data_IF_481094703274
#
_entry.id   IF_481094703274
#
_cell.length_a   1.000
_cell.length_b   1.000
_cell.length_c   1.000
_cell.angle_alpha   90.00
_cell.angle_beta   90.00
_cell.angle_gamma   90.00
#
_symmetry.space_group_name_H-M   'P 1'
#
loop_
_entity.id
_entity.type
_entity.pdbx_description
1 polymer ?
#
# COMPACT_ATOMS: atom_id res chain seq x y z
N UNK A 1 63.07 28.47 -18.25
CA UNK A 1 63.63 27.08 -18.47
C UNK A 1 62.53 26.73 -19.57
N UNK A 2 62.71 25.61 -20.83
CA UNK A 2 62.35 25.46 -21.68
C UNK A 2 60.36 25.57 -22.12
N UNK A 3 60.36 26.03 -22.79
CA UNK A 3 58.91 25.83 -24.08
C UNK A 3 58.96 24.47 -24.62
N UNK A 4 58.02 23.20 -24.60
CA UNK A 4 57.77 22.38 -25.79
C UNK A 4 56.48 22.69 -25.64
N UNK A 5 56.39 22.49 -27.07
CA UNK A 5 54.93 22.69 -28.21
C UNK A 5 55.43 21.22 -29.61
N UNK A 6 54.31 20.98 -29.62
CA UNK A 6 54.00 19.90 -30.62
C UNK A 6 52.76 19.88 -30.78
N UNK A 7 51.93 20.36 -31.48
CA UNK A 7 51.32 20.61 -32.80
C UNK A 7 51.16 19.41 -33.35
N UNK A 8 50.03 18.76 -33.93
CA UNK A 8 49.14 18.58 -35.02
C UNK A 8 49.41 17.10 -35.65
N UNK A 9 48.15 15.86 -36.28
CA UNK A 9 47.83 16.28 -37.13
C UNK A 9 46.95 15.49 -37.65
N UNK A 10 45.30 14.93 -38.33
CA UNK A 10 45.05 13.96 -39.21
C UNK A 10 45.27 12.99 -39.27
N UNK A 11 44.39 12.02 -39.73
CA UNK A 11 43.28 11.77 -40.61
C UNK A 11 42.46 10.16 -40.46
N UNK A 12 41.38 10.27 -39.97
CA UNK A 12 40.37 9.98 -41.27
C UNK A 12 39.81 8.55 -41.69
N UNK A 13 38.73 8.53 -42.24
CA UNK A 13 38.28 7.06 -43.19
C UNK A 13 37.52 6.01 -41.95
N UNK A 14 36.19 5.70 -41.71
CA UNK A 14 35.50 5.59 -42.62
C UNK A 14 35.90 4.03 -42.96
N UNK A 15 34.68 2.87 -42.97
CA UNK A 15 33.81 2.59 -43.82
C UNK A 15 33.06 1.34 -43.37
N UNK A 16 31.65 1.21 -43.32
CA UNK A 16 30.72 0.43 -43.12
C UNK A 16 30.98 -1.06 -43.98
N UNK A 17 30.44 -2.23 -43.59
CA UNK A 17 30.05 -3.20 -44.10
C UNK A 17 28.86 -3.95 -43.14
N UNK A 18 27.59 -3.92 -43.62
CA UNK A 18 27.15 -4.62 -44.64
C UNK A 18 26.93 -6.17 -44.43
N UNK A 19 26.17 -7.14 -44.64
CA UNK A 19 25.02 -7.06 -44.80
C UNK A 19 24.15 -8.53 -44.46
N UNK A 20 23.33 -8.64 -44.81
CA UNK A 20 22.22 -9.93 -45.33
C UNK A 20 21.26 -10.42 -43.22
N UNK A 21 20.12 -10.58 -43.22
CA UNK A 21 19.20 -11.04 -44.17
C UNK A 21 18.56 -12.20 -44.27
N UNK A 22 17.04 -11.88 -43.78
CA UNK A 22 16.54 -13.65 -43.14
C UNK A 22 15.33 -12.46 -42.97
N UNK A 23 14.32 -12.98 -44.37
CA UNK A 23 13.10 -12.83 -44.15
C UNK A 23 12.04 -14.03 -43.80
N UNK A 24 11.33 -13.76 -42.72
CA UNK A 24 10.51 -15.26 -42.87
C UNK A 24 9.51 -14.98 -42.73
N UNK A 25 8.61 -14.72 -43.26
CA UNK A 25 6.97 -14.76 -43.08
C UNK A 25 6.15 -15.62 -43.37
N UNK A 26 5.78 -15.32 -41.88
CA UNK A 26 4.03 -16.84 -41.77
C UNK A 26 2.86 -15.91 -41.99
N UNK A 27 2.13 -16.01 -43.00
CA UNK A 27 0.83 -15.56 -43.18
C UNK A 27 0.30 -16.77 -42.54
N UNK A 28 -0.86 -15.89 -42.05
CA UNK A 28 -2.25 -16.80 -41.22
C UNK A 28 -3.51 -16.02 -41.36
N UNK A 29 -3.95 -15.70 -42.41
CA UNK A 29 -5.44 -14.86 -42.25
C UNK A 29 -6.20 -15.74 -41.69
N UNK A 30 -7.65 -15.46 -41.08
CA UNK A 30 -8.46 -16.23 -40.20
C UNK A 30 -9.57 -15.11 -39.69
N UNK A 31 -10.20 -14.34 -41.11
CA UNK A 31 -11.46 -14.24 -40.15
C UNK A 31 -12.41 -14.61 -40.27
N UNK A 32 -14.01 -14.43 -39.48
CA UNK A 32 -14.94 -14.86 -39.14
C UNK A 32 -15.89 -15.29 -40.37
N UNK A 33 -16.86 -16.07 -39.86
CA UNK A 33 -18.23 -15.30 -39.87
C UNK A 33 -18.77 -16.07 -38.99
N UNK A 34 -20.28 -14.88 -37.98
CA UNK A 34 -21.59 -14.95 -37.31
C UNK A 34 -22.35 -16.07 -38.87
N UNK A 35 -23.36 -16.79 -38.13
CA UNK A 35 -24.60 -16.71 -38.92
C UNK A 35 -25.77 -15.42 -38.24
N UNK A 36 -26.31 -14.61 -38.37
CA UNK A 36 -27.51 -13.93 -38.53
C UNK A 36 -28.92 -14.68 -38.11
N UNK A 37 -29.74 -13.57 -37.35
CA UNK A 37 -30.94 -13.13 -37.19
C UNK A 37 -31.94 -14.05 -37.76
N UNK A 38 -33.26 -13.95 -37.21
CA UNK A 38 -34.15 -13.17 -36.75
C UNK A 38 -35.49 -14.02 -36.57
N UNK A 39 -36.96 -13.69 -36.00
CA UNK A 39 -37.02 -12.96 -34.86
C UNK A 39 -38.41 -13.18 -34.10
N UNK A 40 -38.79 -12.73 -33.61
CA UNK A 40 -40.91 -12.55 -32.52
C UNK A 40 -40.78 -13.76 -31.78
N UNK A 41 -41.08 -12.93 -30.33
CA UNK A 41 -42.84 -13.01 -30.18
C UNK A 41 -42.37 -12.04 -28.48
N UNK A 42 -42.96 -10.77 -28.65
CA UNK A 42 -43.56 -10.59 -27.02
C UNK A 42 -44.32 -11.13 -26.67
N UNK A 43 -44.70 -11.17 -25.50
CA UNK A 43 -45.81 -10.97 -24.44
C UNK A 43 -45.57 -9.66 -23.20
N UNK A 44 -47.04 -9.40 -23.36
CA UNK A 44 -47.32 -8.19 -22.38
C UNK A 44 -47.23 -8.35 -21.18
N UNK A 45 -46.71 -7.54 -20.22
CA UNK A 45 -47.09 -6.85 -18.90
C UNK A 45 -47.89 -7.73 -17.84
N UNK A 46 -47.20 -7.96 -17.05
CA UNK A 46 -47.64 -8.23 -15.57
C UNK A 46 -48.22 -7.29 -14.93
N UNK A 47 -49.30 -7.05 -14.12
CA UNK A 47 -49.24 -5.97 -13.27
C UNK A 47 -48.30 -6.04 -11.82
N UNK A 48 -47.56 -5.34 -10.95
CA UNK A 48 -47.42 -4.81 -9.90
C UNK A 48 -48.22 -4.51 -9.13
N UNK A 49 -48.89 -4.75 -8.12
CA UNK A 49 -49.68 -3.64 -7.32
C UNK A 49 -49.04 -2.65 -6.23
N UNK A 50 -49.58 -1.30 -6.72
CA UNK A 50 -48.84 -0.31 -6.26
C UNK A 50 -49.60 -0.60 -3.94
N UNK A 51 -48.31 -0.26 -3.18
CA UNK A 51 -49.18 -0.28 -1.78
C UNK A 51 -48.50 1.24 -0.94
N UNK A 52 -48.64 2.05 -0.61
CA UNK A 52 -48.99 3.28 -0.21
C UNK A 52 -47.38 3.64 0.44
N UNK A 53 -46.93 4.50 0.57
CA UNK A 53 -45.95 5.42 1.42
C UNK A 53 -46.48 5.97 2.57
N UNK A 54 -45.50 5.52 3.71
CA UNK A 54 -45.93 6.74 5.37
C UNK A 54 -45.15 7.56 4.97
N UNK A 55 -46.12 9.04 4.72
CA UNK A 55 -45.90 10.27 5.24
C UNK A 55 -44.90 10.84 6.11
N UNK A 56 -43.78 11.23 5.85
CA UNK A 56 -43.75 11.58 7.60
C UNK A 56 -42.50 12.81 7.56
N UNK A 57 -42.93 14.05 7.25
CA UNK A 57 -42.41 15.37 7.58
C UNK A 57 -42.51 16.01 9.10
N UNK A 58 -41.26 16.36 9.43
CA UNK A 58 -41.51 17.78 9.93
C UNK A 58 -40.15 18.45 9.47
N UNK A 59 -40.52 19.35 8.80
CA UNK A 59 -40.19 21.32 9.76
C UNK A 59 -39.03 21.77 9.89
N UNK A 60 -39.04 22.85 9.56
CA UNK A 60 -38.05 23.87 9.76
C UNK A 60 -38.37 24.99 11.10
N UNK A 61 -36.98 24.60 11.63
CA UNK A 61 -36.62 25.29 13.07
C UNK A 61 -37.16 26.84 12.68
N UNK A 62 -38.02 27.52 14.08
CA UNK A 62 -36.65 27.44 15.15
C UNK A 62 -37.40 27.99 16.66
N UNK A 63 -36.38 27.91 17.44
CA UNK A 63 -36.38 28.86 18.42
C UNK A 63 -34.86 28.12 19.48
N UNK A 64 -34.06 29.16 19.85
CA UNK A 64 -33.55 29.43 20.80
C UNK A 64 -34.25 30.13 21.89
N UNK A 65 -33.19 29.42 23.20
CA UNK A 65 -33.35 30.57 24.60
C UNK A 65 -31.84 30.20 24.63
N UNK A 66 -30.90 31.74 24.16
CA UNK A 66 -29.78 31.76 24.62
C UNK A 66 -29.44 31.54 26.12
N UNK A 67 -28.29 30.53 26.69
CA UNK A 67 -27.95 30.79 27.81
C UNK A 67 -27.28 31.85 28.21
N UNK A 68 -27.17 32.87 29.20
CA UNK A 68 -26.24 33.78 29.13
C UNK A 68 -24.59 33.52 29.20
N UNK A 69 -23.30 34.06 28.58
CA UNK A 69 -22.06 34.19 28.67
C UNK A 69 -21.85 34.85 29.62
N UNK A 70 -21.11 34.16 31.17
CA UNK A 70 -21.01 34.74 32.53
C UNK A 70 -19.82 35.71 31.66
N UNK A 71 -20.56 37.20 32.87
CA UNK A 71 -19.32 37.58 32.73
C UNK A 71 -17.95 37.65 33.41
N UNK A 72 -16.69 38.37 32.90
CA UNK A 72 -15.36 38.33 33.33
C UNK A 72 -15.45 38.68 34.96
N UNK A 73 -15.20 37.86 36.23
CA UNK A 73 -14.83 38.92 37.19
C UNK A 73 -15.58 37.75 38.39
N UNK A 74 -15.26 36.85 38.78
CA UNK A 74 -15.17 36.15 39.75
C UNK A 74 -14.60 34.73 39.94
N UNK A 75 -13.17 34.80 40.91
CA UNK A 75 -12.69 33.66 41.11
C UNK A 75 -13.39 32.50 41.91
N UNK A 76 -13.47 31.22 41.10
CA UNK A 76 -14.22 30.29 42.17
C UNK A 76 -12.70 29.80 43.16
N UNK A 77 -12.99 30.01 44.58
CA UNK A 77 -11.87 29.40 45.58
C UNK A 77 -11.49 28.00 45.31
N UNK A 78 -10.12 27.73 45.91
CA UNK A 78 -9.80 26.73 45.30
C UNK A 78 -10.63 25.40 45.66
N UNK A 79 -10.12 24.14 44.83
CA UNK A 79 -10.22 23.26 44.79
C UNK A 79 -9.69 22.52 45.83
N UNK A 80 -9.67 21.46 46.41
CA UNK A 80 -8.83 20.07 46.59
C UNK A 80 -8.19 19.54 45.77
N UNK A 81 -6.80 19.22 46.15
CA UNK A 81 -5.57 18.67 44.77
C UNK A 81 -6.22 17.34 44.97
N UNK A 82 -6.89 16.99 43.67
CA UNK A 82 -7.05 15.38 43.52
C UNK A 82 -5.49 15.29 43.17
N UNK A 83 -5.06 14.20 43.89
CA UNK A 83 -3.95 13.49 43.78
C UNK A 83 -3.73 12.75 42.16
N UNK A 84 -2.87 12.75 41.50
CA UNK A 84 -2.44 12.05 40.01
C UNK A 84 -2.72 10.86 40.46
N UNK A 85 -2.89 9.96 39.71
CA UNK A 85 -2.62 8.43 39.69
C UNK A 85 -1.50 8.41 39.79
N UNK A 86 -0.45 7.67 39.87
CA UNK A 86 1.26 7.57 40.00
C UNK A 86 0.69 6.38 38.97
N UNK A 87 1.70 6.71 37.54
CA UNK A 87 1.84 6.03 36.53
C UNK A 87 2.03 4.24 37.12
N UNK A 88 1.05 3.82 36.55
CA UNK A 88 1.04 2.26 37.11
C UNK A 88 2.32 1.46 36.33
N UNK A 89 3.36 1.15 37.38
CA UNK A 89 4.63 -0.02 37.51
C UNK A 89 4.82 -0.58 35.58
N UNK A 90 5.49 0.21 34.74
CA UNK A 90 5.54 -0.27 33.84
C UNK A 90 5.76 -2.17 33.81
N UNK A 91 5.08 -2.57 32.75
CA UNK A 91 5.16 -4.07 32.74
C UNK A 91 6.17 -4.46 32.62
N UNK A 92 6.74 -5.64 33.51
CA UNK A 92 8.39 -6.08 33.27
C UNK A 92 8.90 -6.35 31.73
N UNK A 93 10.08 -6.15 31.41
CA UNK A 93 9.90 -6.21 30.23
C UNK A 93 10.85 -7.60 30.41
N UNK A 94 9.80 -8.24 29.36
CA UNK A 94 10.11 -9.71 29.09
C UNK A 94 11.39 -9.99 28.53
N UNK A 95 12.95 -9.95 29.35
CA UNK A 95 14.57 -10.65 28.72
C UNK A 95 14.07 -11.24 27.44
N UNK A 96 14.23 -10.70 26.27
CA UNK A 96 14.45 -11.51 24.88
C UNK A 96 15.20 -12.38 25.09
N UNK A 97 14.80 -13.30 24.14
CA UNK A 97 15.78 -14.88 24.28
C UNK A 97 16.86 -13.84 23.11
N UNK A 98 18.22 -14.80 23.32
CA UNK A 98 19.17 -14.39 22.53
C UNK A 98 18.44 -14.78 20.84
N UNK A 99 17.50 -15.53 20.30
CA UNK A 99 16.90 -15.39 19.26
C UNK A 99 15.56 -14.21 18.95
N UNK A 100 15.32 -13.64 20.26
CA UNK A 100 14.80 -12.05 19.75
C UNK A 100 15.77 -11.39 19.58
N UNK A 101 17.00 -11.26 20.11
CA UNK A 101 17.69 -9.90 20.07
C UNK A 101 18.64 -10.40 18.28
N UNK A 102 19.10 -11.70 18.08
CA UNK A 102 19.11 -11.60 16.71
C UNK A 102 18.17 -11.54 15.49
N UNK A 103 16.77 -11.71 15.90
CA UNK A 103 15.99 -11.27 15.13
C UNK A 103 15.87 -9.98 14.82
N UNK A 104 15.88 -9.08 15.86
CA UNK A 104 15.84 -7.92 15.91
C UNK A 104 16.62 -6.88 15.27
N UNK A 105 17.85 -7.31 15.38
CA UNK A 105 19.01 -7.32 14.20
C UNK A 105 19.10 -7.27 13.33
N UNK A 106 18.34 -8.41 12.40
CA UNK A 106 18.03 -8.88 11.70
C UNK A 106 16.77 -7.93 10.86
N UNK A 107 15.63 -7.61 11.17
CA UNK A 107 14.69 -6.49 11.21
C UNK A 107 15.78 -5.15 10.58
N UNK A 108 16.32 -4.77 11.72
CA UNK A 108 17.34 -3.47 11.70
C UNK A 108 17.82 -3.10 10.30
N UNK A 109 18.94 -4.51 10.20
CA UNK A 109 19.63 -4.81 8.78
C UNK A 109 18.28 -5.23 7.45
N UNK A 110 17.26 -4.77 7.02
CA UNK A 110 16.11 -5.12 6.38
C UNK A 110 17.05 -5.39 5.36
N UNK A 111 17.45 -6.87 5.46
CA UNK A 111 17.54 -7.78 4.71
C UNK A 111 16.11 -8.87 4.35
N UNK A 112 16.20 -9.31 2.69
CA UNK A 112 14.98 -9.88 2.56
C UNK A 112 14.97 -11.33 3.03
N UNK A 113 14.16 -11.79 3.53
CA UNK A 113 14.22 -13.44 3.59
C UNK A 113 14.39 -14.35 2.32
N UNK A 114 15.41 -15.36 2.97
CA UNK A 114 14.98 -16.68 1.56
C UNK A 114 13.86 -17.10 2.07
N UNK A 115 13.06 -17.68 0.68
CA UNK A 115 11.85 -17.78 0.76
C UNK A 115 11.63 -18.85 -0.44
N UNK A 116 11.46 -20.01 0.23
CA UNK A 116 11.36 -21.70 -0.76
C UNK A 116 9.83 -21.28 -1.53
N UNK A 117 10.52 -20.90 -2.59
CA UNK A 117 9.31 -20.50 -3.75
C UNK A 117 8.33 -22.03 -4.19
N UNK A 118 8.78 -23.01 -4.01
CA UNK A 118 7.92 -24.24 -4.89
C UNK A 118 7.48 -24.85 -3.73
N UNK A 119 7.87 -24.34 -2.69
CA UNK A 119 6.78 -24.62 -1.33
C UNK A 119 5.66 -23.52 -0.88
N UNK A 120 6.04 -22.43 -0.87
CA UNK A 120 5.24 -21.35 -1.53
C UNK A 120 4.26 -22.27 -2.49
N UNK A 121 4.71 -21.89 -3.95
CA UNK A 121 3.69 -22.23 -4.85
C UNK A 121 3.01 -23.88 -4.47
N UNK A 122 3.56 -25.21 -3.81
CA UNK A 122 2.57 -25.58 -3.81
C UNK A 122 1.46 -25.51 -2.57
N UNK A 123 1.18 -24.45 -2.29
CA UNK A 123 0.41 -24.58 -0.82
C UNK A 123 -0.46 -23.68 -1.66
N UNK A 124 -0.81 -23.10 -2.99
CA UNK A 124 -1.06 -22.56 -3.61
C UNK A 124 -1.02 -20.88 -3.31
N UNK A 125 0.14 -20.13 -2.87
CA UNK A 125 0.25 -18.73 -3.07
C UNK A 125 1.45 -18.53 -3.89
N UNK A 126 0.58 -17.33 -4.49
CA UNK A 126 1.38 -16.83 -6.00
C UNK A 126 2.48 -15.90 -5.47
N UNK A 127 3.22 -15.45 -6.48
CA UNK A 127 4.46 -14.53 -6.01
C UNK A 127 3.82 -13.11 -7.23
N UNK A 128 3.80 -12.13 -6.93
CA UNK A 128 3.60 -11.21 -7.92
C UNK A 128 4.94 -10.46 -7.41
N UNK A 129 5.60 -9.54 -8.95
CA UNK A 129 6.64 -9.19 -8.50
C UNK A 129 6.47 -7.96 -9.30
N UNK A 130 7.08 -6.59 -8.18
CA UNK A 130 7.12 -5.18 -8.86
C UNK A 130 9.11 -4.72 -8.87
N UNK A 131 9.10 -3.42 -9.16
CA UNK A 131 10.42 -2.71 -8.48
C UNK A 131 10.80 -3.11 -7.06
N UNK A 132 10.05 -2.60 -6.37
CA UNK A 132 9.96 -2.47 -4.97
C UNK A 132 9.56 -3.47 -3.68
N UNK A 133 8.33 -3.64 -4.29
CA UNK A 133 7.62 -4.81 -3.30
C UNK A 133 7.90 -6.33 -4.16
N UNK A 134 7.76 -7.38 -3.73
CA UNK A 134 7.56 -8.99 -4.09
C UNK A 134 5.93 -9.08 -3.08
N UNK A 135 4.85 -9.12 -3.76
CA UNK A 135 4.24 -9.67 -2.74
C UNK A 135 3.72 -11.33 -2.69
N UNK A 136 3.54 -11.93 -1.39
CA UNK A 136 3.22 -13.19 -1.93
C UNK A 136 1.47 -13.74 -1.32
N UNK A 137 0.75 -14.07 -2.37
CA UNK A 137 -0.92 -14.02 -2.18
C UNK A 137 -1.32 -15.71 -2.51
N UNK A 138 -2.62 -15.87 -1.65
CA UNK A 138 -3.25 -16.87 -2.14
C UNK A 138 -4.41 -16.50 -2.69
N UNK A 139 -4.89 -15.19 -2.89
CA UNK A 139 -5.67 -14.36 -3.60
C UNK A 139 -5.91 -15.22 -5.42
N UNK A 140 -6.45 -15.55 -5.57
CA UNK A 140 -6.89 -15.50 -7.38
C UNK A 140 -6.52 -14.60 -8.05
N UNK A 141 -5.98 -14.65 -9.03
CA UNK A 141 -5.58 -13.62 -10.65
C UNK A 141 -7.05 -12.53 -10.45
N UNK A 142 -6.30 -11.25 -10.59
CA UNK A 142 -7.76 -10.28 -10.11
C UNK A 142 -6.74 -9.29 -10.89
N UNK A 143 -7.08 -8.31 -11.60
CA UNK A 143 -6.85 -7.18 -12.29
C UNK A 143 -6.24 -6.09 -10.98
N UNK A 144 -7.03 -6.24 -9.68
CA UNK A 144 -7.29 -5.19 -9.08
C UNK A 144 -6.40 -5.60 -7.77
N UNK A 145 -5.93 -6.94 -7.58
CA UNK A 145 -4.92 -7.37 -6.96
C UNK A 145 -3.24 -7.27 -7.47
N UNK A 146 -3.68 -7.68 -8.96
CA UNK A 146 -2.50 -8.02 -9.54
C UNK A 146 -1.58 -6.92 -10.17
N UNK A 147 -2.37 -5.64 -10.03
CA UNK A 147 -2.04 -4.16 -10.11
C UNK A 147 -0.79 -3.90 -8.61
N UNK A 148 -1.42 -4.22 -7.34
CA UNK A 148 -1.07 -3.90 -6.73
C UNK A 148 1.13 -3.78 -6.35
N UNK A 149 1.55 -4.58 -7.18
CA UNK A 149 3.06 -3.90 -7.27
C UNK A 149 3.32 -2.48 -7.80
N UNK A 150 2.80 -2.46 -9.27
CA UNK A 150 3.06 -1.50 -9.83
C UNK A 150 2.12 0.31 -9.18
N UNK A 151 1.41 -0.29 -8.04
CA UNK A 151 0.83 0.90 -7.03
C UNK A 151 1.87 1.09 -6.07
N UNK A 152 2.46 -0.09 -5.43
CA UNK A 152 3.54 0.77 -4.33
C UNK A 152 4.87 1.02 -5.35
N UNK A 153 5.35 0.77 -6.43
CA UNK A 153 6.75 1.03 -7.30
C UNK A 153 6.03 2.37 -7.41
N UNK A 154 4.62 3.61 -7.86
CA UNK A 154 4.48 4.28 -8.08
C UNK A 154 4.72 5.22 -6.87
N UNK A 155 4.13 4.53 -5.91
CA UNK A 155 4.34 5.21 -4.00
C UNK A 155 5.85 6.00 -3.77
N UNK A 156 6.76 4.96 -3.82
CA UNK A 156 8.17 4.91 -3.99
C UNK A 156 8.73 6.55 -3.94
N UNK A 157 8.54 7.42 -5.45
CA UNK A 157 9.20 8.67 -5.22
C UNK A 157 8.11 9.22 -4.72
N UNK A 158 7.14 9.27 -4.48
CA UNK A 158 6.28 9.77 -3.77
C UNK A 158 6.49 10.30 -2.35
N UNK A 159 7.08 8.98 -1.92
CA UNK A 159 7.56 9.05 0.00
C UNK A 159 9.04 9.80 -0.47
N UNK A 160 9.66 9.28 -1.43
CA UNK A 160 10.96 10.17 -1.64
C UNK A 160 11.16 11.52 -1.78
N UNK A 161 9.81 12.45 -2.29
CA UNK A 161 8.99 14.10 -2.58
C UNK A 161 8.85 14.52 -1.32
N UNK A 162 8.13 13.33 -0.84
CA UNK A 162 7.01 14.00 0.86
C UNK A 162 8.21 13.95 2.21
N UNK A 163 8.80 13.51 1.91
CA UNK A 163 10.02 12.94 3.35
C UNK A 163 11.76 13.91 2.94
N UNK A 164 11.31 14.46 1.52
CA UNK A 164 12.61 15.46 1.01
C UNK A 164 14.06 14.61 0.86
N UNK A 165 14.10 13.37 0.45
CA UNK A 165 14.89 12.17 0.83
C UNK A 165 15.14 12.29 -1.23
N UNK A 166 16.62 12.23 -1.80
CA UNK A 166 17.27 12.07 -2.73
C UNK A 166 16.49 10.81 -3.38
N UNK A 167 15.97 11.17 -4.42
CA UNK A 167 15.29 10.51 -5.17
C UNK A 167 15.94 9.03 -5.79
N UNK A 168 17.27 8.87 -5.71
CA UNK A 168 18.21 7.74 -5.83
C UNK A 168 18.09 7.11 -4.81
N UNK A 169 18.17 7.51 -3.69
CA UNK A 169 18.05 6.63 -2.12
C UNK A 169 17.78 5.30 -2.45
N UNK A 170 16.10 5.36 -2.81
CA UNK A 170 15.31 4.39 -2.51
C UNK A 170 15.49 2.95 -3.89
N UNK A 171 16.33 3.47 -4.99
CA UNK A 171 16.70 3.26 -6.26
C UNK A 171 16.20 1.39 -6.36
N UNK A 172 17.43 0.93 -5.25
CA UNK A 172 16.96 -0.80 -5.23
C UNK A 172 16.59 -1.13 -3.88
N UNK A 173 16.19 -0.53 -3.11
CA UNK A 173 15.31 -0.90 -2.50
C UNK A 173 13.99 -1.79 -2.61
N UNK A 174 13.90 -3.11 -1.17
CA UNK A 174 12.86 -3.91 -2.04
C UNK A 174 12.48 -4.60 -0.80
N UNK A 175 10.89 -4.84 -0.49
CA UNK A 175 10.32 -5.51 0.69
C UNK A 175 9.31 -6.25 0.24
N UNK A 176 9.40 -7.47 0.98
CA UNK A 176 8.54 -8.30 0.85
C UNK A 176 7.00 -8.20 1.87
N UNK A 177 5.70 -8.23 0.87
CA UNK A 177 4.57 -7.95 1.14
C UNK A 177 3.86 -9.73 1.25
N UNK A 178 3.22 -9.63 2.19
CA UNK A 178 2.06 -10.71 2.41
C UNK A 178 0.69 -10.55 2.20
N UNK A 179 0.19 -10.51 1.43
CA UNK A 179 -1.65 -10.10 1.12
C UNK A 179 -2.49 -11.56 1.39
N UNK A 180 -2.89 -12.02 2.61
CA UNK A 180 -3.90 -12.64 2.63
C UNK A 180 -5.08 -13.21 2.78
N UNK A 181 -5.96 -14.45 2.42
CA UNK A 181 -7.43 -14.54 2.94
C UNK A 181 -6.87 -15.05 3.70
N UNK A 182 -6.14 -16.37 3.51
CA UNK A 182 -6.45 -17.79 4.87
C UNK A 182 -4.94 -17.72 5.66
N UNK A 183 -4.57 -16.93 6.62
CA UNK A 183 -3.78 -16.86 7.18
C UNK A 183 -3.24 -18.08 8.07
N UNK A 184 -3.88 -19.85 8.12
CA UNK A 184 -3.34 -20.89 8.64
C UNK A 184 -2.18 -21.33 7.25
N UNK A 185 -2.71 -20.36 5.94
CA UNK A 185 -1.73 -21.26 4.79
C UNK A 185 -0.53 -20.80 4.78
N UNK A 186 -0.40 -19.30 5.40
CA UNK A 186 0.83 -18.16 5.24
C UNK A 186 1.85 -19.28 6.23
N UNK A 187 1.11 -19.36 7.60
CA UNK A 187 1.97 -19.97 8.33
C UNK A 187 2.29 -21.73 8.16
N UNK A 188 1.72 -22.03 7.60
CA UNK A 188 1.67 -23.38 7.40
C UNK A 188 3.14 -23.31 6.73
N UNK A 189 3.52 -22.20 5.30
CA UNK A 189 4.51 -22.38 4.71
C UNK A 189 5.73 -21.64 5.52
N UNK A 190 5.53 -21.17 6.35
CA UNK A 190 6.47 -20.19 6.92
C UNK A 190 6.52 -18.97 6.66
N UNK A 191 5.71 -18.12 6.40
CA UNK A 191 5.54 -16.57 5.87
C UNK A 191 5.07 -15.73 6.83
N UNK A 192 4.20 -16.57 7.66
CA UNK A 192 3.41 -15.74 8.66
C UNK A 192 4.29 -16.59 9.93
N UNK A 193 5.49 -15.56 10.33
CA UNK A 193 6.41 -15.82 11.92
C UNK A 193 4.96 -16.08 13.34
N UNK A 194 4.94 -16.99 13.98
CA UNK A 194 4.87 -17.40 15.45
C UNK A 194 5.03 -16.06 16.13
N UNK A 195 6.03 -15.25 16.12
CA UNK A 195 6.84 -14.49 17.14
C UNK A 195 5.93 -12.73 16.81
N UNK A 196 5.20 -13.11 15.56
CA UNK A 196 4.69 -11.54 15.61
C UNK A 196 3.51 -11.06 16.49
N UNK A 197 3.59 -10.25 16.72
CA UNK A 197 2.18 -9.79 17.72
C UNK A 197 0.88 -9.94 17.02
N UNK A 198 -0.13 -10.28 18.10
CA UNK A 198 -1.70 -9.99 16.98
C UNK A 198 -1.78 -8.87 16.56
N UNK A 199 -2.22 -8.86 14.95
CA UNK A 199 -2.89 -7.79 14.48
C UNK A 199 -3.60 -8.24 13.78
N UNK A 200 -4.85 -6.65 13.38
CA UNK A 200 -6.02 -6.73 12.96
C UNK A 200 -6.35 -6.81 11.99
N UNK A 201 -5.47 -6.10 11.19
CA UNK A 201 -5.23 -5.18 9.65
C UNK A 201 -3.85 -6.16 8.65
N UNK A 202 -2.80 -5.26 9.27
CA UNK A 202 -1.39 -4.97 9.17
C UNK A 202 -0.54 -5.53 10.22
N UNK A 203 0.88 -5.35 9.74
CA UNK A 203 1.67 -5.14 10.66
C UNK A 203 3.25 -5.03 9.56
N UNK A 204 3.72 -4.28 10.04
CA UNK A 204 5.30 -4.26 9.40
C UNK A 204 6.29 -4.50 10.59
N UNK A 205 7.32 -5.10 10.02
CA UNK A 205 8.85 -5.96 10.39
C UNK A 205 9.93 -5.42 9.24
N UNK A 206 11.03 -4.88 10.13
CA UNK A 206 11.84 -5.13 8.90
C UNK A 206 11.94 -4.76 6.93
N UNK A 207 12.40 -5.61 6.23
CA UNK A 207 11.84 -5.70 5.16
C UNK A 207 10.63 -6.64 4.79
N UNK A 208 9.78 -6.56 5.68
CA UNK A 208 8.94 -7.08 5.62
C UNK A 208 7.41 -6.43 6.34
N UNK A 209 5.89 -6.74 5.32
CA UNK A 209 4.99 -6.61 6.24
C UNK A 209 3.58 -7.26 5.63
N UNK A 210 2.94 -7.72 6.74
CA UNK A 210 1.23 -8.81 6.48
C UNK A 210 -0.01 -7.82 5.87
N UNK A 211 -0.70 -8.48 5.44
CA UNK A 211 -1.82 -7.50 5.95
C UNK A 211 -3.15 -8.15 5.28
N UNK A 212 -4.22 -8.27 5.46
CA UNK A 212 -5.20 -9.01 5.42
C UNK A 212 -6.26 -8.75 4.12
N UNK A 213 -6.55 -9.35 3.46
CA UNK A 213 -7.39 -9.23 2.41
C UNK A 213 -8.52 -8.44 2.75
N UNK A 214 -8.95 -6.93 2.49
CA UNK A 214 -10.38 -6.04 2.32
C UNK A 214 -11.24 -6.56 1.51
N UNK A 215 -12.83 -6.35 1.88
CA UNK A 215 -13.70 -6.23 0.85
C UNK A 215 -13.35 -5.46 -0.08
N UNK A 216 -13.15 -4.32 -0.51
CA UNK A 216 -12.83 -3.29 -1.77
C UNK A 216 -11.24 -3.45 -1.70
N UNK A 217 -11.12 -2.72 -3.08
CA UNK A 217 -9.79 -2.57 -3.66
C UNK A 217 -9.09 -1.12 -2.92
N UNK A 218 -9.88 -0.54 -2.79
CA UNK A 218 -9.08 0.82 -1.98
C UNK A 218 -8.54 0.30 -0.53
N UNK A 219 -9.43 -0.27 0.21
CA UNK A 219 -9.05 -0.95 1.66
C UNK A 219 -8.16 -1.80 1.44
N UNK A 220 -7.62 -2.54 0.35
CA UNK A 220 -6.45 -3.11 -0.09
C UNK A 220 -5.49 -2.74 -0.25
N UNK A 221 -5.59 -1.74 -0.98
CA UNK A 221 -4.19 -0.57 -1.55
C UNK A 221 -4.01 0.26 -0.42
N UNK A 222 -4.99 0.94 0.12
CA UNK A 222 -4.57 1.72 1.69
C UNK A 222 -3.73 1.19 2.87
N UNK A 223 -4.17 -0.66 2.93
CA UNK A 223 -3.33 -1.27 4.03
C UNK A 223 -2.01 -1.25 3.57
N UNK A 224 -1.97 -2.04 2.17
CA UNK A 224 -0.69 -1.94 1.53
C UNK A 224 0.23 -0.70 1.45
N UNK A 225 -0.15 0.42 1.43
CA UNK A 225 0.20 2.01 1.31
C UNK A 225 1.09 2.03 2.59
N UNK A 226 -0.43 2.13 4.00
CA UNK A 226 -0.26 2.02 5.12
C UNK A 226 1.34 1.32 5.97
N UNK A 227 1.57 0.15 5.34
CA UNK A 227 2.43 -0.94 5.63
C UNK A 227 3.94 -0.50 5.28
N UNK A 228 3.78 0.07 3.88
CA UNK A 228 5.09 0.33 3.06
C UNK A 228 5.34 1.79 3.58
N UNK A 229 4.54 2.81 4.14
CA UNK A 229 4.93 3.55 4.64
C UNK A 229 5.52 3.52 6.02
N UNK A 230 5.15 2.78 6.51
CA UNK A 230 6.01 2.55 7.88
C UNK A 230 7.38 1.94 7.89
N UNK A 231 7.49 0.69 6.85
CA UNK A 231 8.51 0.52 5.84
C UNK A 231 9.57 1.02 5.66
N UNK A 232 9.35 2.04 4.71
CA UNK A 232 9.76 3.49 4.24
C UNK A 232 10.63 3.96 5.32
N UNK A 233 9.72 4.70 5.87
CA UNK A 233 10.07 5.41 7.06
C UNK A 233 11.03 4.83 8.26
N UNK A 234 10.62 3.58 8.32
CA UNK A 234 11.97 2.70 9.09
C UNK A 234 13.12 2.71 8.47
N UNK A 235 13.23 2.30 7.23
CA UNK A 235 14.27 2.26 6.39
C UNK A 235 15.29 3.53 6.38
N UNK A 236 14.38 4.71 6.17
CA UNK A 236 14.97 6.21 5.81
C UNK A 236 15.10 6.73 6.55
N UNK A 237 14.83 6.89 7.62
CA UNK A 237 14.27 8.05 8.69
C UNK A 237 15.32 7.57 9.83
N UNK A 238 15.35 6.60 9.87
CA UNK A 238 16.10 5.81 11.01
C UNK A 238 15.27 5.23 12.49
N UNK A 239 13.91 5.33 11.74
CA UNK A 239 12.33 4.50 12.59
C UNK A 239 11.76 5.79 12.30
N UNK A 240 10.40 5.30 13.28
CA UNK A 240 9.39 5.68 12.34
C UNK A 240 8.95 7.20 13.95
N UNK A 241 9.58 7.46 14.37
CA UNK A 241 9.17 8.39 15.38
C UNK A 241 8.62 7.88 16.53
N UNK A 242 7.39 8.85 17.02
CA UNK A 242 7.03 8.36 17.83
C UNK A 242 5.33 7.65 17.68
N UNK A 243 4.81 6.78 18.25
CA UNK A 243 3.54 5.91 17.77
C UNK A 243 2.74 6.65 16.99
N UNK A 244 1.93 8.61 17.53
CA UNK A 244 1.20 9.36 16.55
C UNK A 244 1.53 9.43 15.39
N UNK A 245 2.86 9.91 15.01
CA UNK A 245 3.63 10.40 14.13
C UNK A 245 4.23 9.01 12.66
N UNK A 246 4.25 7.99 13.49
CA UNK A 246 4.21 6.91 12.88
C UNK A 246 3.37 6.31 12.08
N UNK A 247 1.91 6.15 13.10
CA UNK A 247 0.43 6.02 12.37
C UNK A 247 0.09 6.92 11.46
N UNK A 248 -0.04 7.92 12.01
CA UNK A 248 -0.36 9.51 11.41
C UNK A 248 0.19 9.69 10.00
N UNK A 249 1.43 9.44 9.71
CA UNK A 249 2.08 9.01 8.73
C UNK A 249 1.54 8.25 7.64
N UNK A 250 1.58 7.19 8.23
CA UNK A 250 0.72 5.95 7.44
C UNK A 250 -0.30 5.69 7.00
N UNK A 251 -1.22 6.58 7.74
CA UNK A 251 -2.68 6.83 7.69
C UNK A 251 -2.87 7.88 6.52
N UNK A 252 -1.94 8.91 6.98
CA UNK A 252 -2.00 9.79 5.58
C UNK A 252 -1.32 9.96 4.46
N UNK A 253 -0.66 9.25 4.02
CA UNK A 253 0.11 8.47 3.01
C UNK A 253 -0.54 7.53 2.46
N UNK A 254 -1.02 6.42 3.05
CA UNK A 254 -2.23 5.38 2.87
C UNK A 254 -3.19 5.90 2.04
N UNK A 255 -3.95 7.19 2.42
CA UNK A 255 -4.86 7.68 1.76
C UNK A 255 -4.86 8.51 0.58
N UNK A 256 -5.33 7.52 -0.28
CA UNK A 256 -5.18 7.74 -2.12
C UNK A 256 -6.03 7.62 -2.89
N UNK A 257 -5.76 7.96 -4.30
CA UNK A 257 -6.51 8.49 -5.60
C UNK A 257 -5.57 7.37 -6.67
N UNK A 258 -6.38 6.62 -7.09
CA UNK A 258 -6.35 5.48 -7.84
C UNK A 258 -6.95 5.56 -9.19
N UNK A 259 -6.33 6.32 -10.15
CA UNK A 259 -7.33 6.32 -11.75
C UNK A 259 -6.18 6.19 -12.86
N UNK A 260 -6.60 5.84 -14.27
CA UNK A 260 -6.21 5.49 -14.93
C UNK A 260 -4.62 5.18 -14.82
N UNK A 261 -4.11 4.41 -13.56
CA UNK A 261 -2.93 3.35 -13.54
C UNK A 261 -1.54 4.80 -12.99
N UNK A 262 -2.97 5.93 -12.31
CA UNK A 262 -1.94 7.09 -11.56
C UNK A 262 -2.39 7.17 -10.01
N UNK A 263 -1.13 6.74 -9.51
CA UNK A 263 -1.73 7.47 -7.91
C UNK A 263 -1.39 8.69 -7.54
N UNK A 264 -2.30 9.15 -6.79
CA UNK A 264 -1.95 10.07 -6.13
C UNK A 264 -1.80 9.94 -4.66
N UNK A 265 -0.74 9.86 -3.57
CA UNK A 265 -0.78 9.53 -2.29
C UNK A 265 -1.49 10.95 -1.66
N UNK A 266 -2.07 10.68 -0.16
CA UNK A 266 -2.03 11.94 0.59
C UNK A 266 -3.68 12.75 0.35
N UNK A 267 -4.61 11.41 -0.61
CA UNK A 267 -5.22 11.70 -0.99
C UNK A 267 -6.71 11.39 0.31
N UNK A 268 -7.11 12.31 0.01
CA UNK A 268 -8.90 11.80 1.33
C UNK A 268 -9.86 11.67 0.33
N UNK A 269 -10.52 10.50 0.50
CA UNK A 269 -11.54 10.28 -0.98
C UNK A 269 -13.02 11.43 -0.64
N UNK A 270 -13.41 12.11 -1.44
CA UNK A 270 -14.23 12.81 -1.19
C UNK A 270 -15.45 12.12 -1.01
N UNK A 271 -15.71 11.16 -1.74
CA UNK A 271 -16.92 10.85 -1.48
C UNK A 271 -17.07 8.92 -1.67
N UNK A 272 -18.12 7.91 -1.07
CA UNK A 272 -17.59 6.80 -0.76
C UNK A 272 -17.31 5.85 -1.90
N UNK A 273 -17.79 6.58 -3.21
CA UNK A 273 -17.55 5.97 -4.40
C UNK A 273 -15.65 5.99 -4.88
N UNK A 274 -15.52 7.16 -4.60
CA UNK A 274 -13.79 7.16 -4.54
C UNK A 274 -12.68 6.55 -3.92
N UNK A 275 -13.44 5.50 -2.47
CA UNK A 275 -13.13 4.28 -1.72
C UNK A 275 -13.76 3.37 -2.10
#
# INVERSE_FOLDING_TARGET
MRNLTFSRSISSRWTPWGVMGIVLAVVGCGTSPAPTARPAKTPAAAKVPTGEKPQITPSLNPTKPSAPLPKPGEQPVAAPAVAEPSPAPAAPRTEGTLKDLVQQANAAEFRLPEIDEAKVAAAGIRKLAGKHLIIYTDLAADPEVDELPKVFDLAVPQWTGYFELDDTIAADWKVNGYLMKDKERFAGVGLLPDNLPPFLHGYQRGSEFWWYNQPGSFYRRELMLHEGTHAFMMRFLGGMGPPWYAEGMAEYLGTHKWEGGELTLAYNPRTKEEA
#
